data_IF_055016328987
#
_entry.id   IF_055016328987
#
_cell.length_a   1.000
_cell.length_b   1.000
_cell.length_c   1.000
_cell.angle_alpha   90.00
_cell.angle_beta   90.00
_cell.angle_gamma   90.00
#
_symmetry.space_group_name_H-M   'P 1'
#
loop_
_entity.id
_entity.type
_entity.pdbx_description
1 polymer ?
#
# COMPACT_ATOMS: atom_id res chain seq x y z
N UNK A 1 15.93 0.47 22.62
CA UNK A 1 14.66 0.72 21.89
C UNK A 1 15.21 0.57 20.24
N UNK A 2 15.01 -0.12 19.70
CA UNK A 2 15.56 0.08 17.85
C UNK A 2 14.78 1.08 17.11
N UNK A 3 16.21 1.87 15.92
CA UNK A 3 15.60 2.75 15.55
C UNK A 3 14.36 2.54 14.53
N UNK A 4 14.48 1.62 14.39
CA UNK A 4 13.47 0.41 12.87
C UNK A 4 12.15 -0.14 13.33
N UNK A 5 12.29 0.14 14.66
CA UNK A 5 10.98 -1.29 15.14
C UNK A 5 9.37 -0.90 14.64
N UNK A 6 9.17 -0.06 14.16
CA UNK A 6 7.66 0.24 13.61
C UNK A 6 8.18 0.14 12.05
N UNK A 7 9.11 0.68 11.35
CA UNK A 7 9.21 0.24 10.17
C UNK A 7 9.55 -1.27 9.67
N UNK A 8 9.69 -1.96 10.62
CA UNK A 8 10.05 -3.19 10.06
C UNK A 8 8.94 -4.34 10.42
N UNK A 9 8.13 -3.55 11.71
CA UNK A 9 6.87 -4.07 11.71
C UNK A 9 5.53 -4.05 10.91
N UNK A 10 5.56 -2.92 10.06
CA UNK A 10 4.80 -2.77 8.42
C UNK A 10 5.81 -3.69 7.58
N UNK A 11 6.92 -3.68 7.45
CA UNK A 11 7.33 -4.70 6.02
C UNK A 11 7.29 -5.90 6.15
N UNK A 12 6.89 -6.52 7.91
CA UNK A 12 6.08 -7.67 7.74
C UNK A 12 5.24 -7.98 7.61
N UNK A 13 3.96 -6.91 7.40
CA UNK A 13 2.80 -7.28 6.90
C UNK A 13 2.56 -7.39 5.51
N UNK A 14 2.24 -8.94 4.79
CA UNK A 14 2.16 -8.90 3.91
C UNK A 14 0.87 -8.20 3.01
N UNK A 15 0.38 -7.74 3.78
CA UNK A 15 -0.91 -6.86 2.94
C UNK A 15 -0.26 -5.39 2.46
N UNK A 16 0.42 -4.56 3.38
CA UNK A 16 1.13 -3.60 3.24
C UNK A 16 1.92 -3.49 1.94
N UNK A 17 2.86 -4.60 1.47
CA UNK A 17 3.60 -4.83 0.40
C UNK A 17 2.64 -5.07 -0.88
N UNK A 18 1.54 -5.88 -0.57
CA UNK A 18 0.67 -6.22 -2.04
C UNK A 18 -0.24 -5.14 -1.90
N UNK A 19 -0.39 -3.79 -0.71
CA UNK A 19 -1.82 -2.80 -1.38
C UNK A 19 -0.55 -1.38 -2.27
N UNK A 20 0.68 -1.31 -1.88
CA UNK A 20 1.55 -0.72 -2.28
C UNK A 20 1.93 -1.41 -4.11
N UNK A 21 2.45 -2.51 -4.30
CA UNK A 21 2.34 -2.82 -5.40
C UNK A 21 0.91 -3.15 -6.18
N UNK A 22 0.09 -2.95 -5.59
CA UNK A 22 -1.26 -2.81 -6.84
C UNK A 22 -1.50 -1.66 -7.00
N UNK A 23 -1.15 -0.49 -6.19
CA UNK A 23 -1.75 1.00 -5.96
C UNK A 23 -0.84 1.83 -6.83
N UNK A 24 1.25 1.35 -7.01
CA UNK A 24 2.00 2.17 -7.45
C UNK A 24 1.92 1.43 -9.41
N UNK A 25 0.96 0.56 -9.68
CA UNK A 25 1.05 -0.08 -10.99
C UNK A 25 -0.47 0.50 -11.50
N UNK A 26 -0.91 1.75 -10.74
CA UNK A 26 -2.23 2.05 -11.85
C UNK A 26 -1.87 3.22 -11.47
N UNK A 27 -2.27 3.75 -12.62
CA UNK A 27 -2.10 5.31 -13.55
C UNK A 27 -2.50 6.07 -11.88
N UNK A 28 -2.18 7.37 -12.25
CA UNK A 28 -2.25 8.52 -10.31
C UNK A 28 -2.30 7.91 -9.29
N UNK A 29 -1.95 6.35 -9.13
CA UNK A 29 -1.80 5.71 -7.93
C UNK A 29 -3.04 5.22 -7.10
N UNK A 30 -4.21 4.98 -8.17
CA UNK A 30 -5.84 5.09 -7.91
C UNK A 30 -6.18 4.11 -8.48
N UNK A 31 -7.18 3.66 -7.78
CA UNK A 31 -8.01 2.95 -8.71
C UNK A 31 -9.37 2.11 -7.67
N UNK A 32 -10.50 2.05 -8.51
CA UNK A 32 -11.75 1.43 -7.70
C UNK A 32 -11.46 0.32 -7.42
N UNK A 33 -12.80 0.13 -6.08
CA UNK A 33 -12.49 -0.90 -5.14
C UNK A 33 -12.34 -2.70 -5.97
N UNK A 34 -13.21 -2.72 -6.82
CA UNK A 34 -13.34 -3.50 -7.65
C UNK A 34 -11.88 -4.16 -8.77
N UNK A 35 -11.33 -3.30 -9.08
CA UNK A 35 -10.31 -3.18 -9.88
C UNK A 35 -8.82 -3.60 -8.75
N UNK A 36 -9.29 -2.53 -7.59
CA UNK A 36 -8.33 -3.12 -6.55
C UNK A 36 -7.98 -4.71 -5.89
N UNK A 37 -9.00 -4.96 -6.29
CA UNK A 37 -9.19 -6.29 -5.70
C UNK A 37 -8.99 -7.52 -6.70
N UNK A 38 -9.39 -7.26 -7.76
CA UNK A 38 -8.75 -8.28 -8.91
C UNK A 38 -7.56 -7.99 -9.16
N UNK A 39 -7.18 -7.18 -9.23
CA UNK A 39 -5.36 -6.98 -9.01
C UNK A 39 -4.50 -7.65 -8.17
N UNK A 40 -5.53 -6.98 -6.91
CA UNK A 40 -4.43 -7.89 -5.69
C UNK A 40 -4.67 -9.58 -5.85
N UNK A 41 -5.81 -10.06 -6.30
CA UNK A 41 -5.88 -11.45 -6.32
C UNK A 41 -5.10 -12.38 -7.21
N UNK A 42 -4.61 -11.42 -7.83
CA UNK A 42 -3.25 -12.27 -9.63
C UNK A 42 -2.32 -12.67 -8.22
N UNK A 43 -1.96 -12.52 -7.15
CA UNK A 43 -0.93 -12.30 -6.32
C UNK A 43 -1.06 -12.56 -4.81
N UNK A 44 -1.74 -12.06 -4.51
CA UNK A 44 -2.86 -12.07 -3.24
C UNK A 44 -4.03 -12.76 -2.91
N UNK A 45 -4.54 -12.76 -1.60
CA UNK A 45 -5.94 -12.85 -1.50
C UNK A 45 -6.57 -11.59 -0.77
N UNK A 46 -7.89 -11.21 -0.71
CA UNK A 46 -8.56 -10.20 -0.35
C UNK A 46 -8.10 -9.82 1.35
N UNK A 47 -8.08 -10.86 2.37
CA UNK A 47 -7.58 -10.92 3.54
C UNK A 47 -6.28 -10.17 3.57
N UNK A 48 -5.58 -10.40 3.01
CA UNK A 48 -4.07 -9.59 2.82
C UNK A 48 -4.22 -7.89 3.18
N UNK A 49 -5.22 -7.89 2.45
CA UNK A 49 -5.73 -5.99 2.49
C UNK A 49 -6.19 -5.70 3.38
N UNK A 50 -7.30 -6.70 3.92
CA UNK A 50 -8.40 -6.30 5.04
C UNK A 50 -7.65 -5.99 6.48
N UNK A 51 -6.18 -6.93 6.80
CA UNK A 51 -5.92 -7.01 7.59
C UNK A 51 -5.10 -5.81 8.09
N UNK A 52 -5.08 -4.83 7.07
CA UNK A 52 -3.60 -3.83 7.03
C UNK A 52 -4.47 -2.47 6.76
N UNK A 53 -5.86 -3.26 6.13
CA UNK A 53 -6.15 -1.91 5.80
C UNK A 53 -6.71 -0.52 6.94
N UNK A 54 -6.78 -0.50 7.65
CA UNK A 54 -7.29 0.45 9.11
C UNK A 54 -5.94 1.01 9.39
N UNK A 55 -4.96 0.23 9.43
CA UNK A 55 -3.47 0.65 10.02
C UNK A 55 -2.83 1.43 8.69
N UNK A 56 -2.72 1.61 7.56
CA UNK A 56 -2.77 2.51 6.29
C UNK A 56 -3.41 3.66 6.55
N UNK A 57 -4.60 3.79 6.56
CA UNK A 57 -5.38 4.47 6.53
C UNK A 57 -5.08 5.73 7.81
N UNK A 58 -4.77 5.12 9.17
CA UNK A 58 -4.50 5.77 10.32
C UNK A 58 -3.51 6.15 10.10
N UNK A 59 -2.39 5.49 9.61
CA UNK A 59 -0.60 6.43 9.24
C UNK A 59 -0.70 6.59 7.92
N UNK A 60 -1.66 7.50 7.26
CA UNK A 60 -2.15 8.24 5.78
C UNK A 60 -0.88 8.01 5.11
N UNK A 61 -1.14 6.47 4.41
CA UNK A 61 -0.23 6.12 3.32
C UNK A 61 -1.45 5.37 2.29
N UNK A 62 -2.35 5.00 2.45
CA UNK A 62 -3.47 5.00 1.75
C UNK A 62 -4.83 6.02 2.43
N UNK A 63 -6.02 6.10 1.06
CA UNK A 63 -7.00 6.66 1.24
C UNK A 63 -8.28 6.35 0.53
N UNK A 64 -9.06 5.65 1.35
CA UNK A 64 -10.36 5.24 0.39
C UNK A 64 -11.81 6.60 0.59
N UNK A 65 -11.55 7.16 -1.11
CA UNK A 65 -12.59 8.25 -1.29
C UNK A 65 -14.06 7.42 -1.75
N UNK A 66 -14.90 8.09 -2.01
CA UNK A 66 -16.29 7.64 -2.55
C UNK A 66 -16.47 8.49 -3.47
N UNK A 67 -16.32 8.13 -4.76
CA UNK A 67 -17.17 9.16 -5.84
C UNK A 67 -17.96 8.70 -6.94
N UNK A 68 -19.27 9.08 -6.79
CA UNK A 68 -20.15 9.06 -7.47
C UNK A 68 -20.71 7.03 -7.51
N UNK A 69 -20.54 7.19 -5.49
CA UNK A 69 -20.55 5.67 -4.91
C UNK A 69 -20.08 4.49 -5.57
N UNK A 70 -18.95 4.73 -6.29
CA UNK A 70 -17.69 4.30 -6.50
C UNK A 70 -16.44 4.19 -5.42
N UNK A 71 -16.42 3.81 -4.62
CA UNK A 71 -15.46 3.65 -3.57
C UNK A 71 -13.96 3.23 -4.58
N UNK A 72 -13.01 4.25 -4.05
CA UNK A 72 -11.67 4.53 -5.03
C UNK A 72 -10.63 4.23 -3.73
N UNK A 73 -10.07 3.46 -4.00
CA UNK A 73 -8.26 3.23 -2.90
C UNK A 73 -7.07 4.34 -3.66
N UNK A 74 -6.58 4.97 -2.93
CA UNK A 74 -5.12 5.38 -3.40
C UNK A 74 -4.25 5.94 -2.52
N UNK A 75 -3.00 5.61 -3.33
CA UNK A 75 -2.13 6.14 -2.11
C UNK A 75 -1.90 7.51 -2.13
N UNK A 76 -1.55 8.10 -0.96
CA UNK A 76 -1.11 9.58 -0.70
C UNK A 76 0.44 9.99 -1.12
N UNK A 77 0.00 10.91 -0.90
CA UNK A 77 1.71 11.72 -1.09
C UNK A 77 2.50 10.68 -0.32
N UNK A 78 2.31 11.03 1.15
CA UNK A 78 2.81 10.50 2.05
C UNK A 78 3.55 9.12 1.73
N UNK A 79 2.27 8.20 1.27
CA UNK A 79 2.63 6.98 0.88
C UNK A 79 3.61 6.61 0.14
N UNK A 80 3.62 7.26 -1.40
CA UNK A 80 4.52 7.92 -2.51
C UNK A 80 5.79 7.83 -1.64
N UNK A 81 5.90 8.75 -1.25
CA UNK A 81 7.17 9.16 -0.39
C UNK A 81 8.11 8.25 0.06
N UNK A 82 7.34 7.08 1.23
CA UNK A 82 7.44 6.34 2.00
C UNK A 82 8.18 5.30 1.21
N UNK A 83 6.72 5.09 -0.24
CA UNK A 83 7.83 3.95 -1.00
C UNK A 83 8.81 4.22 -1.58
N UNK A 84 9.02 5.60 -2.22
CA UNK A 84 10.29 6.02 -2.87
C UNK A 84 11.40 5.61 -2.21
N UNK A 85 11.55 5.98 -0.83
CA UNK A 85 12.36 6.07 0.23
C UNK A 85 13.16 4.64 0.49
N UNK A 86 11.91 3.39 0.59
CA UNK A 86 11.63 2.08 0.79
C UNK A 86 12.31 1.74 -0.81
N UNK A 87 12.39 2.03 -1.84
CA UNK A 87 13.17 1.65 -3.00
C UNK A 87 14.63 2.17 -3.00
N UNK A 88 14.56 2.92 -2.95
CA UNK A 88 16.38 3.82 -2.78
C UNK A 88 16.82 2.90 -1.62
N UNK A 89 16.57 2.27 -0.49
CA UNK A 89 17.05 1.71 0.34
C UNK A 89 17.52 -0.27 -0.04
N UNK A 90 16.02 0.01 -1.14
CA UNK A 90 16.69 -1.69 -1.65
C UNK A 90 17.56 -1.69 -2.75
N UNK A 91 17.49 -0.71 -3.62
CA UNK A 91 18.61 -0.43 -4.64
C UNK A 91 19.79 -0.39 -4.20
N UNK A 92 20.17 0.52 -2.49
CA UNK A 92 21.33 0.16 -2.23
C UNK A 92 22.14 -1.06 -1.75
N UNK A 93 20.43 -1.93 -1.57
CA UNK A 93 21.35 -3.33 -0.45
C UNK A 93 21.42 -4.57 -1.76
N UNK A 94 20.92 -4.38 -3.07
CA UNK A 94 20.92 -4.82 -3.92
C UNK A 94 22.00 -4.79 -5.10
N UNK A 95 22.66 -3.69 -4.87
CA UNK A 95 23.85 -2.88 -5.47
C UNK A 95 25.05 -3.87 -4.93
#
# INVERSE_FOLDING_TARGET
>A
MTIFTNLIGLLKKKGFKDTITVLINQKGYKTDKHTFYNELNKFSYYNSFFRVKEDLIKKGLIEIEQNNRVKHIKLTEKGLVLYKKLKEIDDLISS
#
